data_IF_383691198706
#
_entry.id   IF_383691198706
#
_cell.length_a   1.000
_cell.length_b   1.000
_cell.length_c   1.000
_cell.angle_alpha   90.00
_cell.angle_beta   90.00
_cell.angle_gamma   90.00
#
_symmetry.space_group_name_H-M   'P 1'
#
loop_
_entity.id
_entity.type
_entity.pdbx_description
1 polymer ?
#
# COMPACT_ATOMS: atom_id res chain seq x y z
N UNK A 1 -1.77 -10.28 13.71
CA UNK A 1 -1.45 -9.74 14.89
C UNK A 1 0.10 -8.91 14.81
N UNK A 2 -0.13 -7.82 15.05
CA UNK A 2 -0.45 -7.05 16.30
C UNK A 2 -1.75 -6.12 15.97
N UNK A 3 -2.09 -6.10 14.22
CA UNK A 3 -2.98 -5.44 14.16
C UNK A 3 -3.29 -5.12 12.62
N UNK A 4 -4.70 -4.85 12.42
CA UNK A 4 -5.07 -4.41 11.68
C UNK A 4 -5.91 -3.14 11.35
N UNK A 5 -5.90 -2.31 10.21
CA UNK A 5 -6.92 -1.20 9.47
C UNK A 5 -7.78 -1.78 8.44
N UNK A 6 -8.83 -2.15 8.12
CA UNK A 6 -9.33 -2.19 6.75
C UNK A 6 -9.86 -1.17 6.44
N UNK A 7 -9.72 -0.66 5.21
CA UNK A 7 -10.55 0.33 4.28
C UNK A 7 -11.33 0.14 3.41
N UNK A 8 -12.51 0.46 2.96
CA UNK A 8 -13.41 0.02 1.42
C UNK A 8 -13.75 1.31 0.57
N UNK A 9 -12.94 1.48 -0.59
CA UNK A 9 -13.03 2.54 -1.13
C UNK A 9 -12.14 3.98 -0.05
N UNK A 10 -11.14 4.05 0.33
CA UNK A 10 -10.22 4.74 1.27
C UNK A 10 -11.35 5.12 2.72
N UNK A 11 -12.46 4.31 3.25
CA UNK A 11 -12.84 4.51 4.31
C UNK A 11 -12.48 3.72 5.31
N UNK A 12 -12.13 3.60 6.59
CA UNK A 12 -11.86 3.07 7.15
C UNK A 12 -13.00 2.48 7.79
N UNK A 13 -13.32 0.51 7.65
CA UNK A 13 -14.20 0.11 8.28
C UNK A 13 -14.08 -0.35 9.58
N UNK A 14 -12.90 -1.03 10.16
CA UNK A 14 -12.10 -0.80 11.30
C UNK A 14 -10.62 -1.07 11.76
N UNK A 15 -10.68 -0.55 12.91
CA UNK A 15 -9.26 -0.50 13.42
C UNK A 15 -9.18 -0.72 14.28
N UNK A 16 -8.01 -1.74 14.61
CA UNK A 16 -7.30 -2.67 15.79
C UNK A 16 -6.36 -2.27 15.64
N UNK A 17 -5.40 -1.42 14.85
CA UNK A 17 -3.67 -0.75 14.60
C UNK A 17 -2.63 -0.68 16.16
N UNK A 18 -2.16 -1.49 15.83
CA UNK A 18 -0.66 -1.93 16.54
C UNK A 18 -1.29 -1.85 18.20
N UNK A 19 -2.22 -2.23 18.73
CA UNK A 19 -2.66 -3.13 19.80
C UNK A 19 -1.62 -4.06 20.35
N UNK A 20 -1.09 -4.26 20.09
CA UNK A 20 0.02 -5.80 20.73
C UNK A 20 -0.85 -6.63 21.22
N UNK A 21 -2.20 -6.94 20.28
CA UNK A 21 -2.94 -8.39 20.70
C UNK A 21 -3.18 -8.89 19.65
N UNK A 22 -3.42 -10.13 19.14
CA UNK A 22 -3.87 -10.95 18.35
C UNK A 22 -5.28 -10.75 18.58
N UNK A 23 -5.77 -9.98 17.15
CA UNK A 23 -7.34 -9.65 17.37
C UNK A 23 -8.00 -9.89 16.13
N UNK A 24 -8.66 -10.76 15.91
CA UNK A 24 -10.08 -10.91 14.78
C UNK A 24 -10.78 -9.75 15.14
N UNK A 25 -11.04 -9.27 13.94
CA UNK A 25 -12.09 -8.19 14.10
C UNK A 25 -12.79 -8.27 13.01
N UNK A 26 -14.40 -7.82 12.91
CA UNK A 26 -15.23 -8.17 11.77
C UNK A 26 -16.02 -7.15 11.74
N UNK A 27 -16.68 -6.61 10.99
CA UNK A 27 -17.94 -6.05 10.51
C UNK A 27 -18.75 -6.68 9.08
N UNK A 28 -19.87 -5.74 8.69
CA UNK A 28 -20.21 -6.18 8.03
C UNK A 28 -20.62 -5.19 7.11
N UNK A 29 -20.79 -5.20 5.43
CA UNK A 29 -20.73 -4.45 4.55
C UNK A 29 -21.67 -4.76 3.30
N UNK A 30 -22.12 -3.95 2.62
CA UNK A 30 -22.98 -4.04 1.40
C UNK A 30 -22.38 -4.18 -0.04
N UNK A 31 -22.20 -5.25 -0.61
CA UNK A 31 -21.08 -5.33 -1.80
C UNK A 31 -22.76 -5.23 -3.05
N UNK A 32 -22.27 -4.58 -3.95
CA UNK A 32 -23.14 -5.10 -5.24
C UNK A 32 -22.31 -6.20 -5.70
N UNK A 33 -22.91 -6.98 -6.60
CA UNK A 33 -22.38 -8.16 -7.56
C UNK A 33 -21.90 -7.80 -8.72
N UNK A 34 -20.38 -7.74 -8.81
CA UNK A 34 -19.76 -7.39 -10.33
C UNK A 34 -18.88 -5.83 -10.20
N UNK A 35 -19.55 -5.51 -8.73
CA UNK A 35 -18.61 -4.08 -8.81
C UNK A 35 -16.61 -4.33 -8.17
N UNK A 36 -16.38 -3.78 -8.53
CA UNK A 36 -14.87 -3.45 -7.84
C UNK A 36 -14.79 -2.47 -6.87
N UNK A 37 -14.23 -3.09 -5.72
CA UNK A 37 -13.53 -2.63 -4.67
C UNK A 37 -12.10 -2.40 -4.07
N UNK A 38 -11.99 -1.03 -3.50
CA UNK A 38 -10.16 -0.91 -3.00
C UNK A 38 -11.11 -1.36 -1.87
N UNK A 39 -9.95 -2.45 -2.10
CA UNK A 39 -9.79 -2.85 -0.16
C UNK A 39 -8.03 -2.65 0.16
N UNK A 40 -7.74 -1.43 1.05
CA UNK A 40 -6.49 -1.17 1.47
C UNK A 40 -6.45 -1.72 3.16
N UNK A 41 -5.64 -2.37 3.38
CA UNK A 41 -5.06 -3.06 4.50
C UNK A 41 -3.56 -2.69 4.89
N UNK A 42 -3.95 -1.86 6.06
CA UNK A 42 -2.86 -1.12 6.66
C UNK A 42 -2.65 -2.63 8.33
N UNK A 43 -1.07 -3.30 7.87
CA UNK A 43 -1.08 -4.23 9.37
C UNK A 43 0.70 -3.76 10.07
N UNK A 44 0.16 -4.05 11.35
CA UNK A 44 1.29 -3.49 12.30
C UNK A 44 1.79 -4.68 12.87
N UNK A 45 3.11 -4.94 12.97
CA UNK A 45 4.12 -6.43 13.93
C UNK A 45 5.10 -5.04 14.75
N UNK A 46 4.73 -5.63 16.35
CA UNK A 46 5.27 -5.23 17.34
C UNK A 46 6.64 -5.93 17.51
N UNK A 47 6.67 -7.36 17.49
CA UNK A 47 7.93 -8.51 17.88
C UNK A 47 7.19 -9.68 17.00
N UNK A 48 8.25 -10.70 16.91
CA UNK A 48 7.52 -11.87 16.66
C UNK A 48 7.27 -12.78 15.53
N UNK A 49 6.63 -11.68 14.59
CA UNK A 49 6.16 -11.60 13.13
C UNK A 49 4.58 -11.48 12.67
N UNK A 50 4.54 -11.29 11.85
CA UNK A 50 2.78 -11.43 11.20
C UNK A 50 2.08 -12.30 10.93
N UNK A 51 1.13 -11.94 11.47
CA UNK A 51 0.08 -13.14 10.85
C UNK A 51 -1.41 -12.22 10.20
N UNK A 52 -1.98 -12.07 8.62
CA UNK A 52 -2.97 -11.40 8.58
C UNK A 52 -3.43 -12.13 7.43
N UNK A 53 -4.62 -12.26 7.79
CA UNK A 53 -5.79 -12.95 7.09
C UNK A 53 -7.06 -12.30 6.58
N UNK A 54 -7.28 -12.27 5.79
CA UNK A 54 -8.94 -11.76 5.09
C UNK A 54 -9.46 -13.08 4.73
N UNK A 55 -10.64 -12.46 5.27
CA UNK A 55 -11.60 -14.17 5.34
C UNK A 55 -13.32 -12.81 5.24
N UNK A 56 -14.43 -13.73 4.59
CA UNK A 56 -15.79 -13.25 4.73
C UNK A 56 -16.47 -14.57 4.38
N UNK A 57 -18.04 -13.95 5.08
CA UNK A 57 -19.28 -15.06 4.71
C UNK A 57 -20.18 -14.48 4.62
N UNK A 58 -20.87 -14.88 2.76
CA UNK A 58 -22.00 -14.23 2.36
C UNK A 58 -23.28 -15.09 2.39
N UNK A 59 -23.35 -15.85 3.19
CA UNK A 59 -24.38 -16.52 3.93
C UNK A 59 -23.74 -18.04 3.91
N UNK A 60 -22.64 -18.36 3.63
CA UNK A 60 -22.27 -19.82 3.67
C UNK A 60 -21.73 -20.29 4.66
N UNK A 61 -21.05 -18.99 6.00
CA UNK A 61 -19.94 -19.44 6.76
C UNK A 61 -18.83 -19.05 5.75
N UNK A 62 -17.54 -18.58 7.26
CA UNK A 62 -16.91 -17.83 6.68
C UNK A 62 -15.71 -19.14 5.89
N UNK A 63 -14.75 -18.17 5.04
CA UNK A 63 -14.28 -18.75 4.20
C UNK A 63 -12.79 -17.03 3.69
N UNK A 64 -11.51 -18.02 3.58
CA UNK A 64 -10.49 -17.17 2.88
C UNK A 64 -11.23 -16.73 1.44
N UNK A 65 -10.89 -14.96 1.29
CA UNK A 65 -11.54 -14.56 -0.13
C UNK A 65 -10.59 -15.14 -0.80
N UNK A 66 -11.47 -15.73 -1.97
CA UNK A 66 -10.74 -16.78 -2.78
C UNK A 66 -9.82 -15.90 -3.73
N UNK A 67 -8.60 -15.83 -4.60
CA UNK A 67 -7.93 -15.52 -4.99
C UNK A 67 -8.27 -15.28 -6.84
N UNK A 68 -9.58 -15.52 -7.00
CA UNK A 68 -10.56 -15.34 -7.97
C UNK A 68 -11.18 -14.28 -7.94
N UNK A 69 -11.31 -13.69 -6.89
CA UNK A 69 -12.07 -12.73 -6.41
C UNK A 69 -11.22 -11.15 -6.53
N UNK A 70 -9.86 -10.84 -6.46
CA UNK A 70 -8.71 -10.22 -6.37
C UNK A 70 -8.88 -9.92 -7.60
N UNK A 71 -8.82 -8.44 -8.07
CA UNK A 71 -8.74 -8.31 -9.62
C UNK A 71 -7.40 -7.61 -10.02
N UNK A 72 -6.65 -7.19 -8.48
CA UNK A 72 -5.49 -7.12 -8.73
C UNK A 72 -4.94 -6.58 -7.24
N UNK A 73 -4.05 -7.08 -7.24
CA UNK A 73 -3.29 -6.71 -5.82
C UNK A 73 -2.29 -6.29 -6.02
N UNK A 74 -2.17 -4.59 -5.16
CA UNK A 74 -0.99 -3.82 -5.28
C UNK A 74 0.15 -4.35 -4.43
N UNK A 75 0.92 -3.56 -4.74
CA UNK A 75 2.06 -3.82 -4.06
C UNK A 75 2.37 -3.92 -2.33
N UNK A 76 2.78 -4.82 -2.30
CA UNK A 76 3.09 -5.82 -0.79
C UNK A 76 3.82 -4.97 -0.20
N UNK A 77 3.67 -3.38 0.16
CA UNK A 77 4.29 -2.22 0.69
C UNK A 77 5.07 -3.07 1.96
N UNK A 78 6.17 -2.91 2.62
CA UNK A 78 6.87 -3.55 4.18
C UNK A 78 6.48 -1.77 4.15
N UNK A 79 5.30 -1.59 5.63
CA UNK A 79 6.21 -0.56 6.33
C UNK A 79 7.55 0.04 6.28
N UNK A 80 7.61 1.48 6.42
CA UNK A 80 6.71 2.22 5.33
C UNK A 80 6.48 2.19 3.66
N UNK A 81 5.11 1.72 4.02
CA UNK A 81 5.10 1.55 2.13
C UNK A 81 5.64 2.09 1.10
N UNK A 82 6.36 1.00 0.70
CA UNK A 82 7.30 1.63 -0.26
C UNK A 82 6.17 1.11 -2.04
N UNK A 83 5.23 2.11 -1.92
CA UNK A 83 4.47 1.69 -3.23
C UNK A 83 5.78 2.02 -4.15
N UNK A 84 5.87 0.99 -5.01
CA UNK A 84 7.50 1.39 -5.77
C UNK A 84 6.66 2.01 -7.49
N UNK A 85 6.61 3.15 -6.85
CA UNK A 85 5.75 4.13 -8.35
C UNK A 85 7.02 4.12 -9.32
N UNK A 86 6.31 3.02 -10.84
CA UNK A 86 7.34 2.53 -11.52
C UNK A 86 7.62 4.03 -12.56
N UNK A 87 8.52 4.78 -12.41
CA UNK A 87 8.29 5.87 -13.05
C UNK A 87 9.16 5.62 -14.29
N UNK A 88 8.77 6.49 -15.59
CA UNK A 88 9.60 6.43 -16.58
C UNK A 88 11.24 6.62 -16.74
N UNK A 89 11.88 5.74 -17.65
CA UNK A 89 13.32 6.03 -17.32
C UNK A 89 14.28 7.38 -16.69
N UNK A 90 14.22 8.51 -16.66
CA UNK A 90 14.32 9.67 -16.72
C UNK A 90 13.43 10.10 -15.47
N UNK A 91 12.65 9.85 -14.41
CA UNK A 91 12.13 9.84 -13.38
C UNK A 91 12.65 9.12 -12.40
N UNK A 92 12.75 9.58 -11.35
CA UNK A 92 13.11 8.64 -10.17
C UNK A 92 12.19 8.76 -9.13
N UNK A 93 11.69 8.14 -8.08
CA UNK A 93 11.04 8.18 -6.95
C UNK A 93 11.24 9.33 -6.20
N UNK A 94 10.75 10.20 -5.59
CA UNK A 94 10.55 11.04 -4.30
C UNK A 94 10.22 10.36 -3.26
N UNK A 95 11.47 10.39 -2.77
CA UNK A 95 10.93 9.50 -1.30
C UNK A 95 10.08 9.44 -0.14
N UNK A 96 9.04 10.54 -0.55
CA UNK A 96 7.78 10.52 -0.10
C UNK A 96 7.15 9.80 -0.06
N UNK A 97 5.58 9.62 0.83
CA UNK A 97 4.77 9.05 0.25
C UNK A 97 3.74 9.23 -0.69
N UNK A 98 3.85 9.90 -1.35
CA UNK A 98 3.06 10.28 -2.34
C UNK A 98 3.37 9.40 -3.58
N UNK A 99 2.90 9.46 -4.43
CA UNK A 99 3.50 8.36 -5.60
C UNK A 99 3.86 9.39 -7.08
N UNK A 100 5.10 9.91 -6.46
CA UNK A 100 5.44 11.24 -7.20
C UNK A 100 7.17 11.00 -7.71
N UNK A 101 7.09 10.83 -8.84
CA UNK A 101 8.12 11.19 -9.98
C UNK A 101 8.79 12.56 -9.88
N UNK A 102 10.25 12.24 -9.29
CA UNK A 102 10.90 13.87 -9.77
C UNK A 102 11.88 13.28 -11.43
N UNK A 103 12.52 14.57 -11.61
CA UNK A 103 13.58 14.38 -12.68
C UNK A 103 14.68 13.72 -11.69
N UNK A 104 15.34 12.50 -12.28
CA UNK A 104 16.65 11.76 -11.73
C UNK A 104 17.77 12.88 -12.04
N UNK A 105 18.63 12.98 -10.88
CA UNK A 105 19.60 13.60 -10.73
C UNK A 105 20.82 12.81 -11.48
N UNK A 106 21.63 13.59 -12.41
CA UNK A 106 22.89 12.87 -12.34
C UNK A 106 22.90 12.20 -14.02
N UNK A 107 21.69 11.89 -14.38
CA UNK A 107 21.23 10.86 -14.85
C UNK A 107 21.93 11.52 -16.73
N UNK A 108 22.58 12.23 -17.02
CA UNK A 108 22.76 13.57 -17.96
C UNK A 108 21.77 14.07 -18.91
N UNK A 109 20.61 13.58 -18.69
CA UNK A 109 19.70 14.12 -19.20
C UNK A 109 19.15 15.69 -18.17
N UNK A 110 18.73 16.84 -19.31
CA UNK A 110 18.65 18.07 -18.79
C UNK A 110 16.79 18.30 -18.39
N UNK A 111 15.98 18.23 -17.72
CA UNK A 111 14.70 17.81 -17.84
C UNK A 111 14.34 19.18 -16.64
N UNK A 112 13.36 20.32 -17.78
CA UNK A 112 12.42 20.49 -16.11
C UNK A 112 11.80 19.79 -15.26
N UNK A 113 11.77 20.28 -13.96
CA UNK A 113 12.17 21.30 -13.21
C UNK A 113 13.33 20.42 -11.85
N UNK A 114 14.33 19.67 -12.45
CA UNK A 114 15.83 19.31 -12.25
C UNK A 114 16.71 20.32 -12.02
N UNK A 115 16.82 20.98 -10.54
CA UNK A 115 17.99 21.82 -9.95
C UNK A 115 18.81 20.97 -10.00
N UNK A 116 19.28 19.96 -9.57
CA UNK A 116 20.36 19.67 -9.02
C UNK A 116 21.49 19.02 -10.19
N UNK A 117 21.13 19.49 -12.00
CA UNK A 117 22.01 19.64 -12.72
C UNK A 117 23.05 21.01 -12.15
N UNK A 118 24.34 20.85 -11.54
CA UNK A 118 24.85 21.97 -11.20
C UNK A 118 25.86 22.37 -11.69
N UNK A 119 25.76 21.54 -12.94
CA UNK A 119 27.00 22.23 -14.15
C UNK A 119 28.18 21.47 -13.54
N UNK A 120 28.31 20.82 -12.92
CA UNK A 120 29.88 20.33 -12.37
C UNK A 120 30.11 21.50 -11.44
N UNK A 121 29.31 22.12 -10.67
CA UNK A 121 30.00 23.32 -9.65
C UNK A 121 30.00 22.37 -8.16
N UNK A 122 29.76 21.86 -7.82
CA UNK A 122 30.16 20.69 -6.80
C UNK A 122 31.35 19.79 -6.74
N UNK A 123 32.11 19.64 -6.61
CA UNK A 123 33.45 18.57 -6.73
C UNK A 123 32.59 17.61 -5.34
N UNK A 124 32.60 15.78 -6.41
CA UNK A 124 32.70 14.95 -5.48
C UNK A 124 33.80 14.86 -5.26
#
# INVERSE_FOLDING_TARGET
DDGATLKINGVAQFSNYCTGFFATTSFSYNFNAFETYDLEIDWCELADGALLQLSWDVGAGMVIVPSENYAATGDVGTSPLQVSAVCPDKYEQTPSTTDQCSPKCGDGYVISPEVCDDNNTVSG
#
